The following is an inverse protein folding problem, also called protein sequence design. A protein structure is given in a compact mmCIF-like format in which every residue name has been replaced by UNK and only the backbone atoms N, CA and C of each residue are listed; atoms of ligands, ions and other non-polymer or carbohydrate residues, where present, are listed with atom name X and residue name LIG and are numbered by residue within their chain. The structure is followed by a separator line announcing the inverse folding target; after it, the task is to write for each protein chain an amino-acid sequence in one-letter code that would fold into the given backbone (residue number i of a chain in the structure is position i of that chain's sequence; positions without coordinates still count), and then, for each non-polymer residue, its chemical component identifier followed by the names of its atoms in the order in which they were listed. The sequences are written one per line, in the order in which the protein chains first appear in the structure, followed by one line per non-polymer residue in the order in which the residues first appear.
data_IF_810329370456
#
_entry.id   IF_810329370456
#
_cell.length_a   1.000
_cell.length_b   1.000
_cell.length_c   1.000
_cell.angle_alpha   90.00
_cell.angle_beta   90.00
_cell.angle_gamma   90.00
#
_symmetry.space_group_name_H-M   'P 1'
#
loop_
_entity.id
_entity.type
_entity.pdbx_description
1 polymer ?
#
# COMPACT_ATOMS: atom_id res chain seq x y z
N UNK A 1 56.26 -8.54 12.04
CA UNK A 1 54.58 -9.01 12.43
C UNK A 1 53.31 -8.18 13.18
N UNK A 2 52.54 -7.95 12.30
CA UNK A 2 51.58 -7.25 13.25
C UNK A 2 50.62 -6.16 12.40
N UNK A 3 49.76 -6.74 11.32
CA UNK A 3 48.61 -5.82 10.73
C UNK A 3 47.70 -6.23 10.39
N UNK A 4 47.07 -6.67 11.53
CA UNK A 4 45.83 -7.45 11.17
C UNK A 4 44.50 -7.30 11.99
N UNK A 5 44.45 -5.78 12.51
CA UNK A 5 43.87 -5.24 13.56
C UNK A 5 42.74 -4.63 12.57
N UNK A 6 43.54 -3.95 11.24
CA UNK A 6 42.55 -2.82 10.62
C UNK A 6 41.51 -3.61 9.58
N UNK A 7 41.97 -4.59 9.26
CA UNK A 7 41.20 -5.20 7.82
C UNK A 7 39.92 -5.89 8.56
N UNK A 8 39.61 -6.19 9.84
CA UNK A 8 38.40 -6.79 10.21
C UNK A 8 37.45 -5.40 11.06
N UNK A 9 37.83 -4.19 11.12
CA UNK A 9 37.30 -2.95 10.69
C UNK A 9 36.72 -2.48 10.17
N UNK A 10 37.23 -2.44 8.85
CA UNK A 10 36.39 -2.32 7.71
C UNK A 10 35.71 -3.13 7.25
N UNK A 11 35.44 -4.09 7.10
CA UNK A 11 34.67 -5.58 7.05
C UNK A 11 33.43 -5.13 7.91
N UNK A 12 33.33 -5.25 9.10
CA UNK A 12 32.35 -4.65 10.00
C UNK A 12 31.27 -3.08 9.26
N UNK A 13 32.25 -2.39 8.75
CA UNK A 13 31.69 -1.03 8.58
C UNK A 13 31.01 -1.12 7.35
N UNK A 14 31.37 -2.13 6.04
CA UNK A 14 30.81 -2.51 4.93
C UNK A 14 29.48 -3.51 5.21
N UNK A 15 28.87 -4.00 6.05
CA UNK A 15 28.09 -5.01 6.42
C UNK A 15 26.73 -3.74 6.78
N UNK A 16 26.92 -2.76 7.16
CA UNK A 16 26.17 -1.77 8.06
C UNK A 16 25.45 -1.11 6.84
N UNK A 17 26.08 -1.32 5.53
CA UNK A 17 25.74 -0.52 4.65
C UNK A 17 24.55 -0.50 3.50
N UNK A 18 24.04 -1.57 3.70
CA UNK A 18 23.30 -2.40 3.21
C UNK A 18 21.82 -2.73 4.09
N UNK A 19 20.92 -1.74 4.98
CA UNK A 19 20.31 -1.98 5.73
C UNK A 19 19.10 -1.28 4.13
N UNK A 20 18.17 -2.66 3.80
CA UNK A 20 17.37 -2.38 2.58
C UNK A 20 16.70 -1.08 3.43
N UNK A 21 15.69 0.15 2.67
CA UNK A 21 15.08 0.73 2.98
C UNK A 21 13.78 0.37 3.28
N UNK A 22 13.41 -0.26 4.06
CA UNK A 22 11.94 -1.30 4.47
C UNK A 22 10.63 -0.10 3.68
N UNK A 23 10.27 -0.32 3.06
CA UNK A 23 8.98 0.57 2.55
C UNK A 23 8.20 0.92 3.03
N UNK A 24 7.90 1.62 3.89
CA UNK A 24 7.37 1.85 5.17
C UNK A 24 5.52 2.55 5.27
N UNK A 25 5.31 2.72 4.12
CA UNK A 25 4.09 3.42 3.48
C UNK A 25 3.41 1.95 2.41
N UNK A 26 2.16 1.95 2.42
CA UNK A 26 1.00 1.22 1.74
C UNK A 26 1.03 1.88 0.61
N UNK A 27 1.63 0.85 -0.57
CA UNK A 27 1.77 1.71 -1.97
C UNK A 27 0.73 0.54 -2.93
N UNK A 28 0.40 1.15 -4.25
CA UNK A 28 0.33 0.65 -5.31
C UNK A 28 0.94 0.02 -6.20
N UNK A 29 1.21 -1.25 -6.13
CA UNK A 29 2.49 -2.29 -6.75
C UNK A 29 1.67 -2.86 -8.26
N UNK A 30 2.21 -2.36 -9.30
CA UNK A 30 1.60 -3.06 -10.40
C UNK A 30 1.74 -4.33 -11.19
N UNK A 31 3.11 -5.13 -10.14
CA UNK A 31 3.31 -6.42 -10.73
C UNK A 31 3.40 -6.88 -12.12
N UNK A 32 3.90 -5.94 -12.93
CA UNK A 32 4.38 -6.04 -14.40
C UNK A 32 3.16 -5.53 -14.87
N UNK A 33 1.77 -4.81 -14.48
CA UNK A 33 0.85 -4.33 -15.26
C UNK A 33 0.93 -2.99 -15.98
N UNK A 34 0.58 -2.40 -17.15
CA UNK A 34 0.17 -1.88 -17.67
C UNK A 34 -1.00 -0.88 -17.15
N UNK A 35 -1.08 0.82 -16.41
CA UNK A 35 -2.46 0.85 -15.92
C UNK A 35 -3.07 1.85 -17.07
N UNK A 36 -3.39 1.26 -18.53
CA UNK A 36 -3.66 2.11 -19.33
C UNK A 36 -4.88 2.41 -19.29
N UNK A 37 -5.59 3.79 -19.76
CA UNK A 37 -7.34 4.49 -19.95
C UNK A 37 -7.67 3.04 -20.22
N UNK A 38 -8.87 3.27 -19.84
CA UNK A 38 -10.10 2.21 -19.83
C UNK A 38 -9.67 0.50 -20.08
N UNK A 39 -8.60 0.30 -20.16
CA UNK A 39 -8.05 -1.27 -19.91
C UNK A 39 -8.66 -2.03 -19.11
N UNK A 40 -8.90 -3.16 -18.91
CA UNK A 40 -8.17 -4.28 -17.55
C UNK A 40 -7.42 -4.58 -17.14
N UNK A 41 -6.97 -5.01 -15.76
CA UNK A 41 -5.84 -5.04 -14.76
C UNK A 41 -5.99 -5.04 -13.90
N UNK A 42 -5.06 -5.28 -12.69
CA UNK A 42 -4.73 -5.49 -11.53
C UNK A 42 -4.54 -4.43 -10.51
N UNK A 43 -4.84 -3.62 -9.96
CA UNK A 43 -4.32 -3.17 -9.19
C UNK A 43 -3.82 -3.90 -8.03
N UNK A 44 -2.38 -4.03 -7.04
CA UNK A 44 -2.62 -4.72 -5.94
C UNK A 44 -2.16 -3.45 -5.20
N UNK A 45 -2.87 -3.26 -3.86
CA UNK A 45 -2.68 -2.85 -2.85
C UNK A 45 -1.91 -3.58 -1.70
N UNK A 46 0.00 -3.02 -1.55
CA UNK A 46 0.70 -3.62 -0.75
C UNK A 46 0.63 -2.97 0.42
N UNK A 47 0.58 -4.02 1.89
CA UNK A 47 0.58 -3.15 2.93
C UNK A 47 2.14 -3.87 3.14
N UNK A 48 3.15 -3.10 3.91
CA UNK A 48 4.49 -3.16 4.24
C UNK A 48 4.44 -4.44 5.02
N UNK A 49 3.51 -4.10 6.36
CA UNK A 49 3.67 -4.24 7.72
C UNK A 49 2.37 -4.34 8.57
N UNK A 50 1.75 -5.40 9.54
CA UNK A 50 1.16 -4.51 10.28
C UNK A 50 1.39 -3.81 11.23
N UNK A 51 0.34 -3.35 11.77
CA UNK A 51 0.61 -2.14 12.65
C UNK A 51 1.82 -2.20 13.66
N UNK A 52 2.29 -1.26 13.78
CA UNK A 52 3.30 -0.76 15.32
C UNK A 52 3.44 -1.59 16.16
N UNK A 53 3.73 -2.07 17.06
CA UNK A 53 3.75 -2.61 18.64
C UNK A 53 3.37 -4.30 18.66
N UNK A 54 3.65 -4.80 17.23
CA UNK A 54 3.66 -6.22 17.18
C UNK A 54 2.23 -6.43 16.32
N UNK A 55 1.37 -5.76 16.08
CA UNK A 55 -0.08 -6.01 16.19
C UNK A 55 0.10 -6.58 14.70
N UNK A 56 -1.02 -7.50 14.61
CA UNK A 56 -1.11 -8.16 12.79
C UNK A 56 -2.36 -7.04 12.27
N UNK A 57 -2.46 -6.77 10.78
CA UNK A 57 -3.09 -5.95 10.19
C UNK A 57 -4.71 -7.51 10.03
N UNK A 58 -5.67 -7.09 11.15
CA UNK A 58 -7.03 -8.01 10.69
C UNK A 58 -7.78 -7.44 9.89
N UNK A 59 -7.85 -6.48 9.57
CA UNK A 59 -8.64 -5.61 8.20
C UNK A 59 -8.23 -4.65 7.83
N UNK A 60 -8.45 -4.35 6.33
CA UNK A 60 -7.86 -3.63 5.11
C UNK A 60 -9.25 -2.87 4.69
N UNK A 61 -9.29 -1.93 4.24
CA UNK A 61 -10.08 -1.05 4.12
C UNK A 61 -9.71 -0.61 2.53
N UNK A 62 -9.78 -0.56 1.72
CA UNK A 62 -9.52 0.30 -0.31
C UNK A 62 -10.82 1.54 0.10
N UNK A 63 -10.32 2.61 -0.02
CA UNK A 63 -11.15 3.02 -0.70
C UNK A 63 -11.45 4.05 -2.71
N UNK A 64 -12.29 3.35 -3.61
CA UNK A 64 -12.16 3.96 -4.78
C UNK A 64 -13.17 4.74 -5.27
N UNK A 65 -12.59 5.61 -6.07
CA UNK A 65 -13.62 7.30 -6.36
C UNK A 65 -14.42 6.30 -7.51
N UNK A 66 -15.49 7.13 -7.70
CA UNK A 66 -16.55 6.83 -8.79
C UNK A 66 -15.88 6.34 -10.52
N UNK A 67 -14.74 6.73 -10.64
CA UNK A 67 -13.96 6.36 -11.91
C UNK A 67 -13.58 4.83 -12.36
N UNK A 68 -13.77 4.16 -10.80
CA UNK A 68 -13.48 3.23 -10.94
C UNK A 68 -14.65 2.20 -10.95
N UNK A 69 -14.94 1.66 -12.16
CA UNK A 69 -16.03 0.95 -12.39
C UNK A 69 -15.51 -0.41 -12.36
N UNK A 70 -16.47 -1.16 -11.17
CA UNK A 70 -16.63 -2.26 -10.96
C UNK A 70 -15.65 -3.45 -10.79
N UNK A 71 -14.86 -2.72 -9.83
CA UNK A 71 -13.60 -3.18 -8.91
C UNK A 71 -13.71 -3.93 -8.15
N UNK A 72 -12.86 -5.33 -8.19
CA UNK A 72 -13.64 -6.70 -7.45
C UNK A 72 -12.03 -7.15 -6.79
N UNK A 73 -12.21 -7.33 -5.60
CA UNK A 73 -11.11 -7.82 -4.79
C UNK A 73 -10.90 -9.21 -5.22
N UNK A 74 -9.92 -9.50 -5.56
CA UNK A 74 -9.16 -11.07 -6.17
C UNK A 74 -8.92 -11.66 -4.14
N UNK A 75 -9.70 -13.11 -4.64
CA UNK A 75 -9.56 -13.75 -3.58
C UNK A 75 -8.25 -13.78 -2.83
N UNK A 76 -7.72 -14.01 -1.19
CA UNK A 76 -6.54 -14.33 -0.57
C UNK A 76 -6.84 -15.21 0.04
N UNK A 77 -6.05 -16.07 0.49
CA UNK A 77 -6.42 -17.33 1.46
C UNK A 77 -5.38 -16.67 3.10
N UNK A 78 -6.51 -17.01 3.80
CA UNK A 78 -7.17 -16.37 5.04
C UNK A 78 -7.61 -15.13 5.25
N UNK A 79 -8.21 -14.80 4.31
CA UNK A 79 -9.09 -13.57 4.32
C UNK A 79 -10.43 -13.72 3.20
N UNK A 80 -11.11 -13.05 4.13
CA UNK A 80 -12.56 -12.83 3.58
C UNK A 80 -13.18 -11.51 2.57
N UNK A 81 -13.61 -11.50 1.96
CA UNK A 81 -13.79 -9.90 1.17
C UNK A 81 -15.01 -9.47 0.69
N UNK A 82 -15.67 -8.48 0.80
CA UNK A 82 -16.98 -7.36 0.24
C UNK A 82 -15.92 -6.46 -0.32
N UNK A 83 -17.58 -5.65 -1.34
CA UNK A 83 -17.54 -4.74 -1.94
C UNK A 83 -18.84 -3.73 -1.43
N UNK A 84 -18.70 -2.80 -1.14
CA UNK A 84 -19.90 -2.07 -1.34
C UNK A 84 -19.74 -0.66 -2.22
N UNK A 85 -21.22 -0.21 -2.35
CA UNK A 85 -21.14 0.85 -3.76
C UNK A 85 -21.80 1.71 -2.94
N UNK A 86 -21.76 2.62 -2.91
CA UNK A 86 -22.59 3.58 -3.22
C UNK A 86 -23.76 4.20 -4.07
N UNK A 87 -23.94 4.72 -4.07
CA UNK A 87 -24.92 5.64 -5.20
C UNK A 87 -24.46 6.63 -6.07
N UNK A 88 -23.14 7.32 -4.99
CA UNK A 88 -22.20 8.04 -5.88
C UNK A 88 -21.09 7.37 -7.09
N UNK A 89 -21.20 5.95 -7.30
CA UNK A 89 -20.84 5.13 -8.04
C UNK A 89 -18.72 5.34 -6.82
N UNK A 90 -18.52 5.54 -5.57
CA UNK A 90 -17.43 5.20 -4.76
C UNK A 90 -17.71 3.31 -4.55
N UNK A 91 -17.03 3.11 -4.42
CA UNK A 91 -16.64 1.68 -3.89
C UNK A 91 -15.67 1.92 -2.57
N UNK A 92 -15.96 0.54 -1.98
CA UNK A 92 -15.14 0.38 -0.16
C UNK A 92 -15.52 -0.90 -0.56
N UNK A 93 -13.62 -1.52 -0.74
CA UNK A 93 -13.67 -2.81 -0.59
C UNK A 93 -12.59 -3.24 0.46
N UNK A 94 -13.21 -4.04 1.17
CA UNK A 94 -12.70 -4.90 2.11
C UNK A 94 -12.06 -5.72 2.62
N UNK A 95 -11.16 -6.25 2.48
CA UNK A 95 -10.37 -7.86 3.37
C UNK A 95 -10.58 -7.85 5.10
N UNK A 96 -10.77 -8.83 5.48
CA UNK A 96 -11.01 -9.31 6.90
C UNK A 96 -10.12 -10.39 7.02
N UNK A 97 -9.64 -10.60 7.83
CA UNK A 97 -8.65 -11.96 8.02
C UNK A 97 -9.27 -12.98 8.90
N UNK A 98 -9.75 -14.19 8.42
CA UNK A 98 -10.22 -15.33 9.12
C UNK A 98 -9.39 -16.22 9.99
N UNK A 99 -8.16 -15.58 10.08
CA UNK A 99 -6.98 -16.08 11.11
C UNK A 99 -5.81 -15.65 11.16
N UNK A 100 -5.18 -15.19 11.95
CA UNK A 100 -4.11 -13.96 12.35
C UNK A 100 -3.86 -13.03 11.73
N UNK A 101 -4.25 -12.47 10.24
CA UNK A 101 -3.66 -11.63 9.83
C UNK A 101 -2.73 -11.40 9.19
N UNK A 102 -2.37 -10.00 8.99
CA UNK A 102 -0.77 -9.92 8.21
C UNK A 102 0.37 -9.64 9.56
N UNK A 103 1.05 -10.16 9.84
CA UNK A 103 1.48 -9.76 10.82
C UNK A 103 2.91 -8.66 10.67
N UNK A 104 3.20 -8.34 11.93
CA UNK A 104 3.66 -7.01 12.34
C UNK A 104 5.14 -7.12 10.68
N UNK A 105 5.60 -8.25 11.05
CA UNK A 105 7.17 -8.62 10.21
C UNK A 105 7.03 -8.72 8.35
N UNK A 106 5.45 -8.95 8.48
CA UNK A 106 5.91 -9.38 6.72
C UNK A 106 5.05 -8.06 6.36
N UNK A 107 4.98 -7.79 4.99
CA UNK A 107 4.55 -7.36 3.86
C UNK A 107 3.39 -8.64 3.23
N UNK A 108 2.24 -7.90 3.05
CA UNK A 108 0.57 -8.32 2.05
C UNK A 108 0.38 -7.71 0.89
N UNK A 109 0.21 -8.33 -0.22
CA UNK A 109 -0.34 -8.04 -1.24
C UNK A 109 -1.95 -8.42 -1.40
N UNK A 110 -2.97 -7.20 -1.52
CA UNK A 110 -4.52 -6.93 -1.65
C UNK A 110 -4.98 -6.84 -3.12
N UNK A 111 -4.80 -7.67 -4.16
CA UNK A 111 -4.82 -7.32 -5.48
C UNK A 111 -6.46 -7.24 -5.42
N UNK A 112 -6.82 -6.29 -6.65
CA UNK A 112 -8.38 -6.13 -6.64
C UNK A 112 -8.06 -5.93 -8.48
N UNK A 113 -9.12 -6.62 -8.83
CA UNK A 113 -9.56 -6.53 -10.26
C UNK A 113 -10.36 -5.76 -10.68
N UNK A 114 -9.67 -4.47 -11.84
CA UNK A 114 -10.22 -3.39 -12.27
C UNK A 114 -10.11 -3.27 -13.94
N UNK A 115 -11.06 -2.22 -13.87
CA UNK A 115 -11.18 -1.60 -15.26
C UNK A 115 -10.68 0.14 -14.77
N UNK A 116 -9.31 0.18 -15.37
CA UNK A 116 -9.04 1.68 -15.51
C UNK A 116 -9.39 2.79 -15.50
N UNK A 117 -9.56 3.58 -14.92
CA UNK A 117 -10.29 4.62 -14.88
C UNK A 117 -10.16 5.09 -16.76
N UNK A 118 -11.22 6.00 -17.00
CA UNK A 118 -11.03 6.13 -18.53
C UNK A 118 -10.54 7.31 -18.79
N UNK A 119 -10.15 8.16 -18.01
CA UNK A 119 -9.50 9.53 -18.24
C UNK A 119 -7.73 9.12 -17.66
N UNK A 120 -6.92 9.47 -18.02
CA UNK A 120 -5.55 9.56 -17.79
C UNK A 120 -5.02 10.17 -16.68
N UNK A 121 -3.95 10.21 -15.87
CA UNK A 121 -3.82 11.35 -14.67
C UNK A 121 -3.53 10.20 -13.18
N UNK A 122 -3.41 11.03 -12.71
CA UNK A 122 -3.04 10.11 -10.97
C UNK A 122 -4.69 10.14 -10.57
N UNK A 123 -4.36 8.85 -9.56
CA UNK A 123 -5.79 8.60 -8.62
C UNK A 123 -5.45 8.25 -7.56
N UNK A 124 -5.93 8.28 -6.63
CA UNK A 124 -5.21 8.13 -5.07
C UNK A 124 -6.55 7.22 -4.49
N UNK A 125 -5.92 6.31 -3.83
CA UNK A 125 -6.88 5.16 -3.44
C UNK A 125 -6.81 5.66 -1.52
N UNK A 126 -7.43 6.25 -0.78
CA UNK A 126 -7.01 6.40 0.68
C UNK A 126 -7.53 4.68 0.91
N UNK A 127 -6.59 3.83 2.21
CA UNK A 127 -6.92 2.88 2.39
C UNK A 127 -6.43 2.91 4.03
N UNK A 128 -7.03 1.93 4.74
CA UNK A 128 -7.42 2.15 6.33
C UNK A 128 -7.24 1.01 6.85
N UNK A 129 -6.17 0.87 7.54
CA UNK A 129 -5.19 -0.48 7.88
C UNK A 129 -5.36 -0.54 8.94
N UNK A 130 -6.74 -1.55 9.79
CA UNK A 130 -7.11 -1.80 10.63
C UNK A 130 -6.24 -3.24 11.83
N UNK A 131 -5.67 -2.58 12.69
CA UNK A 131 -5.14 -3.98 13.98
C UNK A 131 -5.58 -3.94 15.25
N UNK A 132 -6.47 -4.26 15.26
CA UNK A 132 -7.50 -4.98 16.63
C UNK A 132 -7.93 -3.04 16.80
N UNK A 133 -7.81 -2.56 17.77
CA UNK A 133 -8.46 -1.42 17.89
C UNK A 133 -7.69 0.06 17.45
N UNK A 134 -6.33 -0.12 16.76
CA UNK A 134 -5.59 0.81 15.95
C UNK A 134 -5.78 0.75 14.46
N UNK A 135 -5.94 2.14 14.64
CA UNK A 135 -6.33 2.24 12.65
C UNK A 135 -5.02 2.99 12.10
N UNK A 136 -4.50 3.01 10.94
CA UNK A 136 -3.40 3.39 10.26
C UNK A 136 -4.14 3.92 9.04
N UNK A 137 -4.44 5.34 8.80
CA UNK A 137 -4.86 5.72 7.99
C UNK A 137 -3.82 6.77 6.74
N UNK A 138 -3.80 5.59 5.45
CA UNK A 138 -3.27 6.05 4.65
C UNK A 138 -4.08 6.81 3.65
N UNK A 139 -3.94 8.22 4.09
CA UNK A 139 -4.46 9.38 3.53
C UNK A 139 -4.23 10.47 3.49
N UNK A 140 -3.02 10.81 4.27
CA UNK A 140 -2.57 12.34 3.97
C UNK A 140 -2.05 12.87 2.15
N UNK A 141 -2.81 13.68 2.36
CA UNK A 141 -2.53 14.11 0.93
C UNK A 141 -1.03 14.73 0.59
N UNK A 142 -0.42 14.59 -0.59
CA UNK A 142 0.96 14.69 -0.85
C UNK A 142 0.90 16.34 -0.80
N UNK A 143 1.86 16.83 -0.27
CA UNK A 143 1.88 18.61 0.25
C UNK A 143 3.86 18.39 -0.61
N UNK A 144 4.19 19.53 -0.61
CA UNK A 144 5.51 19.82 -0.95
C UNK A 144 6.48 20.39 0.52
N UNK A 145 5.41 21.03 1.35
CA UNK A 145 6.02 21.47 2.31
C UNK A 145 5.18 20.90 3.58
N UNK A 146 5.39 21.11 4.61
CA UNK A 146 4.98 21.09 6.01
C UNK A 146 4.07 22.15 6.06
N UNK A 147 2.75 21.74 6.75
CA UNK A 147 1.83 23.06 7.45
C UNK A 147 1.15 22.42 8.45
N UNK A 148 0.45 23.59 9.39
CA UNK A 148 -0.03 23.43 10.56
C UNK A 148 -0.99 21.69 10.97
N UNK A 149 -1.21 21.34 9.43
CA UNK A 149 -2.01 20.09 9.99
C UNK A 149 -1.21 18.86 9.49
N UNK A 150 -0.27 19.28 8.80
CA UNK A 150 0.70 18.30 8.02
C UNK A 150 1.84 18.26 7.92
N UNK A 151 2.15 16.95 8.25
CA UNK A 151 4.11 16.92 8.23
C UNK A 151 4.48 16.43 6.86
N UNK A 152 5.77 16.76 6.76
CA UNK A 152 6.42 16.85 5.78
C UNK A 152 7.48 15.83 5.77
N UNK A 153 8.26 15.17 5.24
CA UNK A 153 6.76 14.49 3.76
C UNK A 153 5.70 13.64 4.54
N UNK A 154 4.94 13.45 4.36
CA UNK A 154 3.62 12.88 5.05
C UNK A 154 3.99 11.80 5.74
N UNK A 155 3.28 11.52 6.60
CA UNK A 155 3.58 9.97 7.57
C UNK A 155 2.75 8.82 6.81
N UNK A 156 1.39 9.17 6.80
CA UNK A 156 0.63 8.37 5.88
C UNK A 156 0.29 8.32 4.99
N UNK A 157 0.85 8.42 3.85
CA UNK A 157 0.51 9.42 2.38
C UNK A 157 -0.44 8.57 1.60
N UNK A 158 -1.35 8.94 0.94
CA UNK A 158 -2.25 8.18 0.37
C UNK A 158 -1.37 7.61 -0.91
N UNK A 159 -2.18 6.20 -1.08
CA UNK A 159 -1.48 5.15 -1.95
C UNK A 159 -2.07 6.33 -3.81
N UNK A 160 -0.97 6.21 -4.49
CA UNK A 160 -1.39 6.72 -5.95
C UNK A 160 -1.57 6.22 -6.79
N UNK A 161 -1.40 6.08 -7.67
CA UNK A 161 -1.28 5.67 -9.65
C UNK A 161 -1.12 5.98 -10.54
N UNK A 162 -0.74 6.58 -11.30
CA UNK A 162 -0.50 7.28 -12.93
C UNK A 162 -1.02 5.85 -14.00
N UNK A 163 -2.50 6.82 -14.53
CA UNK A 163 -3.44 5.93 -15.23
C UNK A 163 -2.57 6.73 -16.80
N UNK A 164 -2.16 5.95 -17.48
CA UNK A 164 -1.31 5.98 -18.82
C UNK A 164 -2.92 6.53 -19.53
N UNK A 165 -2.34 6.95 -21.01
CA UNK A 165 -3.33 7.52 -22.11
C UNK A 165 -3.48 6.24 -22.72
N UNK A 166 -4.78 6.49 -23.70
CA UNK A 166 -4.95 5.17 -24.21
C UNK A 166 -4.16 5.48 -25.70
N UNK A 167 -3.84 4.42 -26.38
CA UNK A 167 -3.07 4.32 -27.38
C UNK A 167 -3.72 4.36 -28.18
#
# INVERSE_FOLDING_TARGET
MRRLPHLLGALLLALLAFVPLAAAHATIELKGEHPIAGKRGTLTMTIPHGCGAGLATDRLVVRLGPAWPNAKPVAIDGWTSSVARASSGRQVITWVATAGGLPNTASGDFPISVRWPREHGIYRTPTFQHCGANLMKWSDPYATAASADQDYPPIYPVPRIQILPAS
#
